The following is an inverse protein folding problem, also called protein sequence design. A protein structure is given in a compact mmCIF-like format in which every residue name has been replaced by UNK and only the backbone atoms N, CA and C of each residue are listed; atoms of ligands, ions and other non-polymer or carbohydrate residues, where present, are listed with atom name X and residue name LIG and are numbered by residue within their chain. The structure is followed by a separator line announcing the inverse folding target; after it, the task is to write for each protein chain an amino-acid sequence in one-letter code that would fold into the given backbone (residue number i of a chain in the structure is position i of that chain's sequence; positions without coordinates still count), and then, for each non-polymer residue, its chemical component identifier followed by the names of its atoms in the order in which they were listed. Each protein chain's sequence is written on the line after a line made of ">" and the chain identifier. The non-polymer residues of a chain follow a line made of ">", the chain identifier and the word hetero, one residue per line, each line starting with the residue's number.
data_IF_681135174984
#
_entry.id   IF_681135174984
#
_cell.length_a   1.000
_cell.length_b   1.000
_cell.length_c   1.000
_cell.angle_alpha   90.00
_cell.angle_beta   90.00
_cell.angle_gamma   90.00
#
_symmetry.space_group_name_H-M   'P 1'
#
loop_
_entity.id
_entity.type
_entity.pdbx_description
1 polymer ?
#
# COMPACT_ATOMS: atom_id res chain seq x y z
N UNK A 1 -9.06 8.43 -12.39
CA UNK A 1 -9.06 8.46 -10.95
C UNK A 1 -7.90 7.30 -11.03
N UNK A 2 -6.84 7.47 -10.08
CA UNK A 2 -5.81 6.08 -9.98
C UNK A 2 -6.08 5.36 -9.17
N UNK A 3 -6.52 5.86 -8.43
CA UNK A 3 -7.04 4.51 -7.09
C UNK A 3 -8.33 3.89 -7.61
N UNK A 4 -9.52 3.95 -8.45
CA UNK A 4 -10.31 3.70 -9.27
C UNK A 4 -9.77 2.34 -10.33
N UNK A 5 -8.72 2.47 -11.03
CA UNK A 5 -7.92 1.62 -11.80
C UNK A 5 -7.08 0.52 -11.32
N UNK A 6 -6.70 0.82 -9.66
CA UNK A 6 -5.31 0.08 -9.55
C UNK A 6 -6.60 -1.17 -8.75
N UNK A 7 -7.78 -0.54 -8.20
CA UNK A 7 -8.79 -1.65 -7.74
C UNK A 7 -8.87 -2.22 -8.95
N UNK A 8 -9.15 -1.86 -9.92
CA UNK A 8 -9.70 -2.79 -10.69
C UNK A 8 -8.57 -4.04 -11.48
N UNK A 9 -7.65 -3.05 -11.42
CA UNK A 9 -6.13 -3.93 -11.99
C UNK A 9 -5.66 -4.85 -10.52
N UNK A 10 -5.85 -5.01 -9.26
CA UNK A 10 -6.36 -6.06 -8.33
C UNK A 10 -7.19 -7.38 -8.30
N UNK A 11 -8.36 -6.47 -9.28
CA UNK A 11 -9.43 -7.99 -9.39
C UNK A 11 -8.69 -8.97 -10.96
N UNK A 12 -8.21 -8.24 -11.77
CA UNK A 12 -7.81 -8.67 -12.91
C UNK A 12 -6.15 -10.25 -12.67
N UNK A 13 -6.36 -10.06 -11.13
CA UNK A 13 -5.05 -10.69 -11.16
C UNK A 13 -3.66 -10.98 -12.40
N UNK A 14 -3.49 -9.13 -13.29
CA UNK A 14 -2.35 -9.15 -13.79
C UNK A 14 -1.55 -8.73 -13.06
N UNK A 15 -0.23 -9.44 -12.56
CA UNK A 15 0.99 -8.88 -11.81
C UNK A 15 1.42 -8.05 -12.65
N UNK A 16 1.89 -8.00 -14.10
CA UNK A 16 2.71 -6.75 -15.00
C UNK A 16 1.92 -5.69 -14.59
N UNK A 17 0.45 -5.77 -14.74
CA UNK A 17 -0.45 -4.29 -14.47
C UNK A 17 -0.47 -3.53 -13.17
N UNK A 18 -0.44 -4.60 -12.10
CA UNK A 18 -0.10 -4.35 -10.90
C UNK A 18 1.10 -3.49 -10.52
N UNK A 19 2.34 -4.05 -11.04
CA UNK A 19 3.63 -3.86 -11.08
C UNK A 19 3.70 -2.49 -11.44
N UNK A 20 3.56 -2.33 -12.58
CA UNK A 20 3.29 -1.21 -13.72
C UNK A 20 2.21 0.32 -12.62
N UNK A 21 1.37 0.30 -12.24
CA UNK A 21 0.27 1.04 -11.38
C UNK A 21 1.33 1.41 -10.59
N UNK A 22 1.77 0.16 -9.43
CA UNK A 22 2.11 0.42 -8.25
C UNK A 22 3.60 1.36 -8.61
N UNK A 23 4.19 1.26 -9.75
CA UNK A 23 5.32 2.31 -9.92
C UNK A 23 4.85 3.39 -10.50
N UNK A 24 3.99 3.16 -11.18
CA UNK A 24 3.28 4.66 -11.29
C UNK A 24 2.83 5.90 -10.46
N UNK A 25 2.37 5.37 -9.34
CA UNK A 25 1.75 5.39 -8.26
C UNK A 25 2.92 6.40 -7.29
N UNK A 26 3.86 5.55 -7.13
CA UNK A 26 5.35 5.67 -6.56
C UNK A 26 5.54 7.21 -7.12
N UNK A 27 5.64 6.86 -8.66
CA UNK A 27 6.76 8.14 -9.14
C UNK A 27 5.77 9.43 -9.84
N UNK A 28 4.71 9.29 -9.75
CA UNK A 28 3.77 10.41 -10.16
C UNK A 28 2.90 10.80 -9.71
N UNK A 29 2.69 10.32 -8.49
CA UNK A 29 1.68 10.51 -7.24
C UNK A 29 2.60 12.01 -6.45
N UNK A 30 1.42 13.16 -6.17
CA UNK A 30 2.44 14.17 -5.82
C UNK A 30 2.37 13.67 -3.82
N UNK A 31 3.27 14.92 -3.67
CA UNK A 31 3.17 14.69 -2.05
C UNK A 31 1.92 15.13 -0.97
N UNK A 32 1.59 16.22 -1.77
CA UNK A 32 0.31 16.11 -1.40
C UNK A 32 -0.92 15.27 -1.47
N UNK A 33 -0.96 14.59 -2.87
CA UNK A 33 -2.08 13.26 -2.72
C UNK A 33 -1.52 11.60 -1.77
N UNK A 34 -0.35 12.07 -1.83
CA UNK A 34 0.01 11.08 -1.01
C UNK A 34 -0.06 11.01 0.70
N UNK A 35 -1.42 9.83 0.70
CA UNK A 35 -1.75 9.56 1.81
C UNK A 35 -1.85 8.09 2.47
N UNK A 36 -2.18 7.95 3.70
CA UNK A 36 -2.56 6.58 4.45
C UNK A 36 -3.42 5.56 3.50
N UNK A 37 -4.46 6.43 3.00
CA UNK A 37 -5.64 5.68 1.88
C UNK A 37 -5.01 5.27 1.23
N UNK A 38 -3.80 5.84 0.42
CA UNK A 38 -3.17 5.05 -0.68
C UNK A 38 -2.07 3.82 -0.52
N UNK A 39 -1.35 4.00 0.77
CA UNK A 39 -0.68 2.81 1.06
C UNK A 39 -1.59 1.66 1.49
N UNK A 40 -3.24 1.87 2.07
CA UNK A 40 -3.61 0.56 2.42
C UNK A 40 -4.13 -0.16 1.10
N UNK A 41 -4.29 1.01 -0.28
CA UNK A 41 -4.79 0.58 -1.56
C UNK A 41 -3.93 -0.26 -1.99
N UNK A 42 -2.34 0.17 -1.81
CA UNK A 42 -1.16 -0.46 -2.86
C UNK A 42 -0.48 -1.68 -1.96
N UNK A 43 -0.64 -1.77 -0.61
CA UNK A 43 -0.24 -2.91 0.36
C UNK A 43 -0.34 -4.49 -0.66
N UNK A 44 -1.72 -4.79 -0.99
CA UNK A 44 -2.13 -5.94 -1.18
C UNK A 44 -1.04 -6.16 -3.01
N UNK A 45 -1.02 -5.29 -3.76
CA UNK A 45 0.02 -5.09 -4.74
C UNK A 45 1.14 -5.58 -4.46
N UNK A 46 1.90 -5.21 -3.45
CA UNK A 46 2.86 -5.16 -2.95
C UNK A 46 2.78 -6.78 -2.45
N UNK A 47 2.41 -7.10 -1.22
CA UNK A 47 2.63 -8.23 -0.98
C UNK A 47 2.43 -9.33 -1.91
N UNK A 48 1.55 -9.16 -2.87
CA UNK A 48 1.46 -9.86 -4.00
C UNK A 48 2.90 -10.03 -4.79
N UNK A 49 3.28 -8.45 -5.48
CA UNK A 49 5.22 -8.92 -6.28
C UNK A 49 5.87 -9.21 -5.28
N UNK A 50 5.92 -8.90 -4.04
CA UNK A 50 6.99 -9.70 -3.35
C UNK A 50 7.12 -10.88 -3.40
N UNK A 51 6.22 -11.94 -3.71
CA UNK A 51 6.07 -13.33 -4.11
C UNK A 51 6.52 -13.75 -5.24
N UNK A 52 6.88 -12.99 -5.97
CA UNK A 52 6.98 -13.18 -7.47
C UNK A 52 8.43 -13.83 -7.59
N UNK A 53 8.51 -14.53 -8.52
CA UNK A 53 10.13 -14.97 -8.79
C UNK A 53 10.81 -14.27 -9.81
N UNK A 54 10.30 -12.73 -10.39
CA UNK A 54 10.52 -11.83 -11.00
C UNK A 54 11.47 -10.76 -9.68
N UNK A 55 12.96 -10.82 -10.04
CA UNK A 55 13.40 -9.77 -9.40
C UNK A 55 13.11 -8.39 -10.09
N UNK A 56 12.37 -7.48 -10.59
CA UNK A 56 12.25 -6.61 -11.29
C UNK A 56 10.57 -5.93 -10.37
N UNK A 57 9.85 -7.10 -10.07
CA UNK A 57 8.39 -6.91 -9.45
C UNK A 57 9.16 -7.16 -8.11
N UNK A 58 10.06 -7.59 -7.36
CA UNK A 58 10.57 -7.78 -6.36
C UNK A 58 10.96 -6.45 -5.52
N UNK A 59 11.46 -5.70 -6.92
CA UNK A 59 12.49 -4.87 -6.50
C UNK A 59 11.31 -3.61 -6.44
N UNK A 60 10.59 -3.52 -7.17
CA UNK A 60 9.56 -2.32 -7.42
C UNK A 60 8.85 -2.42 -6.15
N UNK A 61 8.33 -3.50 -5.51
CA UNK A 61 7.75 -3.66 -4.18
C UNK A 61 8.38 -3.12 -3.27
N UNK A 62 9.60 -3.35 -3.16
CA UNK A 62 10.73 -3.24 -2.41
C UNK A 62 10.39 -1.27 -2.08
N UNK A 63 10.83 -0.99 -3.44
CA UNK A 63 10.69 0.54 -3.34
C UNK A 63 9.20 1.12 -3.09
N UNK A 64 8.13 0.30 -3.22
CA UNK A 64 6.87 0.70 -2.44
C UNK A 64 6.76 0.77 -1.30
N UNK A 65 7.55 -0.71 -0.79
CA UNK A 65 7.62 -0.28 1.22
C UNK A 65 8.48 0.57 1.28
N UNK A 66 9.49 1.01 0.62
CA UNK A 66 10.44 2.28 1.35
C UNK A 66 10.12 3.49 1.45
N UNK A 67 9.25 3.80 0.31
CA UNK A 67 8.40 4.85 -0.25
C UNK A 67 7.29 5.07 1.60
N UNK A 68 6.55 4.23 1.28
CA UNK A 68 5.44 3.79 2.47
C UNK A 68 6.32 4.19 4.24
N UNK A 69 7.27 3.36 4.45
CA UNK A 69 7.51 3.03 5.82
C UNK A 69 8.61 4.55 5.78
N UNK A 70 8.75 4.85 4.99
CA UNK A 70 9.93 6.76 5.17
C UNK A 70 8.83 7.42 5.24
N UNK A 71 7.78 7.69 4.09
CA UNK A 71 6.76 9.23 4.87
C UNK A 71 6.00 8.40 5.91
N UNK A 72 5.48 7.77 6.61
CA UNK A 72 4.43 6.84 6.93
C UNK A 72 4.91 6.26 8.66
N UNK A 73 6.29 5.54 8.24
CA UNK A 73 6.54 4.38 9.26
C UNK A 73 6.08 4.83 10.50
N UNK A 74 6.60 6.22 11.20
CA UNK A 74 6.46 6.53 12.77
C UNK A 74 5.09 6.39 12.96
N UNK A 75 3.85 7.16 12.02
CA UNK A 75 2.66 7.39 12.19
C UNK A 75 2.40 5.58 12.20
N UNK A 76 2.58 5.03 11.15
CA UNK A 76 2.14 2.81 11.41
C UNK A 76 2.67 2.99 12.65
N UNK A 77 3.84 2.98 13.01
CA UNK A 77 4.42 2.84 14.65
C UNK A 77 3.72 2.28 15.33
N UNK A 78 3.36 3.74 15.51
CA UNK A 78 2.77 4.93 16.89
C UNK A 78 0.82 4.37 17.03
N UNK A 79 0.42 3.90 15.95
CA UNK A 79 -0.71 3.51 15.63
C UNK A 79 -0.61 2.14 16.35
N UNK A 80 -0.01 1.12 15.70
CA UNK A 80 -0.20 -0.11 15.89
C UNK A 80 0.43 -0.55 17.22
N UNK A 81 1.70 0.52 18.16
CA UNK A 81 2.26 0.33 19.40
C UNK A 81 0.63 0.96 20.40
N UNK A 82 -0.33 2.12 20.10
CA UNK A 82 -1.10 2.53 20.91
C UNK A 82 -2.70 1.59 20.50
N UNK A 83 -2.23 0.72 19.58
CA UNK A 83 -3.47 -0.64 19.57
C UNK A 83 -3.19 -1.17 20.87
N UNK A 84 -2.22 -1.76 22.08
CA UNK A 84 -1.82 -2.69 22.59
C UNK A 84 -2.06 -2.09 23.74
N UNK A 85 -2.47 -0.42 24.29
CA UNK A 85 -2.98 0.38 25.15
C UNK A 85 -4.01 1.07 24.95
N UNK A 86 -5.24 0.04 25.12
CA UNK A 86 -6.60 1.00 25.98
C UNK A 86 -7.61 1.15 24.55
N UNK A 87 -7.63 0.24 23.51
CA UNK A 87 -8.85 0.64 22.89
C UNK A 87 -9.37 -1.04 22.50
N UNK A 88 -10.48 -1.48 23.03
CA UNK A 88 -11.47 -2.31 22.51
C UNK A 88 -11.93 -1.88 21.20
N UNK A 89 -11.18 -2.85 20.49
CA UNK A 89 -11.89 -2.67 18.67
C UNK A 89 -13.33 -3.20 18.43
N UNK A 90 -14.14 -3.80 19.58
CA UNK A 90 -15.59 -4.39 19.40
C UNK A 90 -16.52 -3.40 18.90
N UNK A 91 -16.13 -2.04 18.79
CA UNK A 91 -17.21 -0.82 19.14
C UNK A 91 -17.42 0.22 17.83
N UNK A 92 -16.66 0.00 16.49
CA UNK A 92 -16.77 0.65 15.56
C UNK A 92 -17.11 0.07 13.87
N UNK A 93 -17.43 -1.31 14.67
CA UNK A 93 -17.94 -1.98 12.89
C UNK A 93 -19.41 -2.07 12.74
N UNK A 94 -20.11 -0.88 13.56
CA UNK A 94 -21.52 -0.70 13.57
C UNK A 94 -21.91 0.22 13.55
N UNK A 95 -22.31 0.83 12.25
CA UNK A 95 -23.39 1.65 11.67
C UNK A 95 -23.24 2.48 10.51
#
# INVERSE_FOLDING_TARGET
>A
NPQTSFKAATASQDLSLECFLLRFVIDKLSKRDWNLEICILILPAVRDLIKSHYHWYNLTACQGLERILGDFGKVIYDNVGAKSIGVDLSQQARY
#
